data_IF_235794768111
#
_entry.id   IF_235794768111
#
_cell.length_a   1.000
_cell.length_b   1.000
_cell.length_c   1.000
_cell.angle_alpha   90.00
_cell.angle_beta   90.00
_cell.angle_gamma   90.00
#
_symmetry.space_group_name_H-M   'P 1'
#
loop_
_entity.id
_entity.type
_entity.pdbx_description
1 polymer ?
#
# COMPACT_ATOMS: atom_id res chain seq x y z
N UNK A 1 42.79 -41.01 30.10
CA UNK A 1 41.64 -41.55 28.48
C UNK A 1 40.61 -40.12 29.09
N UNK A 2 41.62 -38.99 27.85
CA UNK A 2 40.78 -37.95 28.30
C UNK A 2 40.10 -37.95 26.54
N UNK A 3 38.53 -37.61 26.49
CA UNK A 3 38.06 -37.14 25.23
C UNK A 3 38.63 -35.90 24.77
N UNK A 4 38.72 -35.40 23.54
CA UNK A 4 39.01 -34.50 22.84
C UNK A 4 37.21 -33.67 22.79
N UNK A 5 37.71 -32.12 22.65
CA UNK A 5 36.97 -31.49 22.81
C UNK A 5 35.94 -30.88 21.33
N UNK A 6 34.70 -31.75 21.38
CA UNK A 6 33.87 -31.20 20.12
C UNK A 6 33.00 -30.01 20.06
N UNK A 7 33.68 -29.30 19.69
CA UNK A 7 32.60 -28.26 19.45
C UNK A 7 32.77 -26.66 18.94
N UNK A 8 33.81 -26.42 18.48
CA UNK A 8 34.47 -24.74 17.99
C UNK A 8 34.44 -24.93 16.21
N UNK A 9 34.55 -26.30 15.52
CA UNK A 9 34.35 -25.61 14.05
C UNK A 9 32.97 -25.21 13.46
N UNK A 10 32.03 -26.55 13.72
CA UNK A 10 30.70 -26.37 13.33
C UNK A 10 29.78 -25.01 13.78
N UNK A 11 29.95 -24.24 15.04
CA UNK A 11 29.36 -23.11 15.31
C UNK A 11 30.35 -21.93 14.83
N UNK A 12 31.32 -21.56 14.39
CA UNK A 12 32.16 -20.96 13.43
C UNK A 12 31.30 -20.68 12.06
N UNK A 13 31.56 -21.85 11.21
CA UNK A 13 30.65 -22.16 10.05
C UNK A 13 29.69 -21.96 10.22
N UNK A 14 28.54 -22.07 11.30
CA UNK A 14 27.31 -21.62 11.28
C UNK A 14 27.24 -19.93 11.14
N UNK A 15 27.95 -19.43 12.25
CA UNK A 15 28.11 -17.78 11.90
C UNK A 15 28.61 -17.42 10.78
N UNK A 16 29.55 -18.17 10.24
CA UNK A 16 30.07 -17.61 8.66
C UNK A 16 28.80 -17.70 7.37
N UNK A 17 28.30 -18.81 8.11
CA UNK A 17 27.39 -19.06 6.94
C UNK A 17 25.95 -18.10 7.29
N UNK A 18 25.52 -17.82 8.29
CA UNK A 18 24.64 -16.49 8.79
C UNK A 18 25.38 -15.16 7.92
N UNK A 19 26.84 -14.97 8.42
CA UNK A 19 27.33 -13.70 8.13
C UNK A 19 26.95 -13.56 6.68
N UNK A 20 27.56 -14.55 5.76
CA UNK A 20 27.60 -14.78 4.30
C UNK A 20 25.90 -14.69 3.45
N UNK A 21 25.25 -15.01 4.62
CA UNK A 21 23.63 -15.35 4.00
C UNK A 21 22.78 -13.58 4.43
N UNK A 22 23.68 -12.54 5.47
CA UNK A 22 23.24 -11.75 5.68
C UNK A 22 23.95 -10.88 4.53
N UNK A 23 24.97 -10.87 4.23
CA UNK A 23 26.23 -9.85 3.43
C UNK A 23 25.37 -10.18 1.72
N UNK A 24 25.27 -11.39 1.76
CA UNK A 24 24.37 -11.72 0.10
C UNK A 24 23.11 -10.98 -0.07
N UNK A 25 22.50 -10.75 0.47
CA UNK A 25 21.48 -9.75 0.91
C UNK A 25 21.71 -8.32 0.86
N UNK A 26 23.04 -7.93 0.51
CA UNK A 26 23.28 -6.29 0.76
C UNK A 26 24.23 -6.26 -1.29
N UNK A 27 24.11 -7.13 -1.53
CA UNK A 27 24.43 -6.80 -3.25
C UNK A 27 23.11 -6.91 -4.44
N UNK A 28 22.03 -5.71 -5.01
CA UNK A 28 22.99 -5.23 -5.92
C UNK A 28 22.31 -3.59 -5.36
N UNK A 29 23.49 -2.81 -4.76
CA UNK A 29 23.04 -1.09 -4.77
C UNK A 29 23.46 -1.00 -6.32
N UNK A 30 22.46 -1.11 -7.23
CA UNK A 30 22.48 0.01 -8.45
C UNK A 30 21.42 1.08 -8.29
N UNK A 31 21.92 2.20 -8.71
CA UNK A 31 20.88 3.35 -8.71
C UNK A 31 19.98 2.89 -9.70
N UNK A 32 18.89 3.44 -8.57
CA UNK A 32 17.51 3.39 -9.83
C UNK A 32 17.89 3.61 -10.97
N UNK A 33 17.66 2.75 -11.96
CA UNK A 33 17.95 3.32 -14.04
C UNK A 33 16.62 3.88 -13.94
N UNK A 34 16.84 5.19 -14.21
CA UNK A 34 15.27 5.97 -14.29
C UNK A 34 15.57 6.88 -15.29
N UNK A 35 15.01 6.67 -16.95
CA UNK A 35 15.34 7.40 -18.00
C UNK A 35 14.40 8.45 -17.78
N UNK A 36 14.76 9.50 -17.38
CA UNK A 36 14.13 10.96 -17.27
C UNK A 36 13.04 11.04 -18.57
N UNK A 37 12.29 11.02 -17.81
CA UNK A 37 10.51 11.44 -19.41
C UNK A 37 10.02 10.36 -19.50
N UNK A 38 10.43 9.22 -18.36
CA UNK A 38 8.98 7.67 -18.63
C UNK A 38 8.23 8.08 -17.82
N UNK A 39 7.53 7.80 -17.52
CA UNK A 39 6.66 7.51 -16.76
C UNK A 39 5.97 6.06 -16.90
N UNK A 40 5.79 4.91 -15.88
CA UNK A 40 5.31 3.86 -15.47
C UNK A 40 3.92 3.83 -14.98
N UNK A 41 2.86 3.20 -15.63
CA UNK A 41 1.43 3.49 -14.54
C UNK A 41 1.29 1.69 -14.68
N UNK A 42 0.90 1.16 -13.46
CA UNK A 42 0.39 0.06 -13.19
C UNK A 42 -0.42 -0.29 -14.21
N UNK A 43 -0.43 -1.25 -15.18
CA UNK A 43 -1.26 -1.85 -16.39
C UNK A 43 -2.35 -2.12 -15.79
N UNK A 44 -3.64 -1.50 -16.65
CA UNK A 44 -5.49 -1.59 -16.31
C UNK A 44 -5.57 -0.97 -14.95
N UNK A 45 -4.79 -0.42 -14.49
CA UNK A 45 -5.52 0.69 -13.24
C UNK A 45 -5.75 2.09 -14.22
N UNK A 46 -6.77 2.64 -13.44
CA UNK A 46 -7.31 3.71 -14.07
C UNK A 46 -7.88 4.70 -12.91
N UNK A 47 -6.88 5.99 -12.43
CA UNK A 47 -7.46 6.28 -10.91
C UNK A 47 -8.90 6.99 -10.79
N UNK A 48 -9.07 7.29 -12.14
CA UNK A 48 -10.90 8.12 -12.47
C UNK A 48 -11.75 6.99 -12.50
N UNK A 49 -11.58 5.24 -12.63
CA UNK A 49 -12.25 4.33 -12.12
C UNK A 49 -11.83 3.11 -11.26
N UNK A 50 -11.33 3.10 -10.98
CA UNK A 50 -10.75 1.66 -9.72
C UNK A 50 -10.25 2.62 -8.52
N UNK A 51 -10.84 3.96 -8.54
CA UNK A 51 -10.51 4.17 -6.74
C UNK A 51 -11.56 4.80 -6.23
N UNK A 52 -12.10 4.23 -5.19
CA UNK A 52 -13.22 4.89 -4.20
C UNK A 52 -13.57 5.41 -4.56
N UNK A 53 -14.98 6.00 -4.44
CA UNK A 53 -15.72 7.55 -4.68
C UNK A 53 -15.23 8.44 -3.56
N UNK A 54 -15.85 7.85 -2.24
CA UNK A 54 -16.10 8.17 -1.23
C UNK A 54 -15.00 9.06 -0.54
N UNK A 55 -14.83 9.52 0.48
CA UNK A 55 -13.63 9.97 1.12
C UNK A 55 -13.65 9.22 2.96
N UNK A 56 -12.44 9.06 3.01
CA UNK A 56 -11.68 8.94 4.60
C UNK A 56 -11.65 10.03 5.41
N UNK A 57 -13.07 9.94 6.12
CA UNK A 57 -12.73 11.58 6.93
C UNK A 57 -11.88 11.13 8.41
N UNK A 58 -11.37 12.05 8.77
CA UNK A 58 -10.29 12.41 9.43
C UNK A 58 -11.29 13.00 10.95
N UNK A 59 -11.16 11.65 11.68
CA UNK A 59 -12.08 12.00 13.30
C UNK A 59 -11.46 13.49 14.14
N UNK A 60 -9.94 13.62 14.30
CA UNK A 60 -9.62 14.83 14.47
C UNK A 60 -10.21 16.32 13.97
N UNK A 61 -10.30 15.99 12.70
CA UNK A 61 -10.63 17.32 11.56
C UNK A 61 -12.42 17.54 11.88
N UNK A 62 -13.08 16.66 12.45
CA UNK A 62 -14.25 16.29 12.46
C UNK A 62 -15.01 16.46 13.86
N UNK A 63 -15.19 17.26 14.66
CA UNK A 63 -15.18 16.35 16.38
C UNK A 63 -16.86 16.53 16.62
N UNK A 64 -17.48 16.92 15.39
CA UNK A 64 -18.85 16.89 15.93
C UNK A 64 -19.78 15.73 15.07
N UNK A 65 -19.10 14.85 14.31
CA UNK A 65 -19.71 13.93 13.73
C UNK A 65 -19.75 12.69 13.50
N UNK A 66 -20.84 12.24 15.01
CA UNK A 66 -21.28 11.04 15.47
C UNK A 66 -21.17 9.70 14.66
N UNK A 67 -21.47 9.78 13.58
CA UNK A 67 -21.27 8.89 12.41
C UNK A 67 -20.70 8.95 11.13
N UNK A 68 -19.47 9.49 11.70
CA UNK A 68 -18.32 9.52 10.47
C UNK A 68 -17.71 8.26 10.27
N UNK A 69 -17.07 7.70 8.58
CA UNK A 69 -16.38 7.17 8.17
C UNK A 69 -15.20 7.52 8.51
N UNK A 70 -14.66 7.41 9.27
CA UNK A 70 -13.30 7.91 9.91
C UNK A 70 -11.64 7.38 10.49
N UNK A 71 -10.74 7.16 10.13
CA UNK A 71 -9.60 6.64 9.97
C UNK A 71 -10.13 5.04 9.54
N UNK A 72 -10.52 5.12 8.76
CA UNK A 72 -10.59 3.25 7.79
C UNK A 72 -9.03 3.64 6.46
N UNK A 73 -8.17 4.68 6.87
CA UNK A 73 -7.49 4.64 5.37
C UNK A 73 -6.68 3.25 4.97
N UNK A 74 -6.57 2.69 6.23
CA UNK A 74 -5.47 0.99 6.04
C UNK A 74 -6.79 0.40 5.38
N UNK A 75 -7.92 0.10 5.75
CA UNK A 75 -9.00 -0.80 5.53
C UNK A 75 -9.46 -0.46 3.76
N UNK A 76 -9.12 0.69 3.39
CA UNK A 76 -9.58 0.98 2.13
C UNK A 76 -8.37 1.32 0.83
N UNK A 77 -7.17 1.25 1.43
CA UNK A 77 -6.05 1.08 0.44
C UNK A 77 -6.19 -0.26 0.62
N UNK A 78 -6.01 -1.15 1.74
CA UNK A 78 -6.34 -2.45 1.54
C UNK A 78 -6.92 -3.32 0.53
N UNK A 79 -8.39 -2.31 0.75
CA UNK A 79 -9.37 -3.06 -0.45
C UNK A 79 -9.52 -2.29 -1.85
N UNK A 80 -8.88 -1.29 -1.88
CA UNK A 80 -8.41 -0.89 -3.30
C UNK A 80 -7.62 -2.08 -4.46
N UNK A 81 -6.56 -2.58 -3.60
CA UNK A 81 -5.99 -3.56 -4.06
C UNK A 81 -6.71 -4.85 -4.33
N UNK A 82 -7.70 -5.33 -3.20
CA UNK A 82 -8.23 -6.45 -3.11
C UNK A 82 -9.56 -6.42 -4.55
N UNK A 83 -10.05 -5.07 -4.35
CA UNK A 83 -10.86 -5.23 -5.41
C UNK A 83 -10.22 -5.47 -7.09
N UNK A 84 -8.91 -4.83 -7.00
CA UNK A 84 -8.21 -4.98 -8.53
C UNK A 84 -7.98 -6.34 -8.97
N UNK A 85 -7.56 -6.78 -7.74
CA UNK A 85 -7.46 -8.68 -7.77
C UNK A 85 -8.59 -9.28 -7.67
N UNK A 86 -9.35 -9.30 -7.25
CA UNK A 86 -10.14 -10.28 -6.71
C UNK A 86 -11.76 -9.83 -7.54
N UNK A 87 -11.87 -8.76 -8.38
CA UNK A 87 -13.25 -8.45 -8.42
C UNK A 87 -13.22 -7.67 -9.62
N UNK A 88 -14.37 -7.97 -10.88
CA UNK A 88 -14.67 -7.77 -11.54
C UNK A 88 -15.98 -6.67 -11.60
N UNK A 89 -16.35 -5.96 -12.30
CA UNK A 89 -17.43 -5.04 -13.28
C UNK A 89 -18.06 -5.56 -13.99
N UNK A 90 -19.46 -6.05 -14.12
CA UNK A 90 -20.05 -6.02 -15.24
C UNK A 90 -21.41 -5.34 -15.05
N UNK A 91 -21.26 -4.13 -16.10
CA UNK A 91 -22.43 -3.66 -16.17
C UNK A 91 -23.78 -4.12 -16.70
N UNK A 92 -23.23 -4.74 -17.28
CA UNK A 92 -25.09 -5.19 -18.30
C UNK A 92 -25.82 -6.32 -16.92
N UNK A 93 -24.94 -6.77 -16.07
CA UNK A 93 -25.49 -7.55 -15.20
C UNK A 93 -26.59 -6.75 -14.29
N UNK A 94 -27.87 -7.10 -14.19
CA UNK A 94 -28.93 -6.87 -13.28
C UNK A 94 -28.34 -6.49 -12.15
N UNK A 95 -28.36 -5.71 -11.03
CA UNK A 95 -28.19 -5.03 -9.78
C UNK A 95 -29.07 -5.95 -9.01
N UNK A 96 -28.02 -6.37 -7.67
CA UNK A 96 -28.84 -7.06 -6.92
C UNK A 96 -29.12 -5.96 -5.46
N UNK A 97 -29.57 -6.66 -4.68
CA UNK A 97 -29.92 -5.98 -3.04
C UNK A 97 -28.67 -5.54 -2.43
N UNK A 98 -28.92 -4.54 -1.72
CA UNK A 98 -27.90 -4.10 -1.04
C UNK A 98 -27.01 -5.16 -0.13
N UNK A 99 -27.80 -6.44 0.61
CA UNK A 99 -27.62 -7.49 1.39
C UNK A 99 -26.23 -7.90 0.51
N UNK A 100 -26.95 -8.27 -0.76
CA UNK A 100 -25.96 -8.86 -1.77
C UNK A 100 -24.93 -8.24 -2.18
N UNK A 101 -24.85 -6.81 -2.47
CA UNK A 101 -23.18 -6.13 -2.30
C UNK A 101 -22.98 -6.03 -1.10
N UNK A 102 -22.86 -6.06 0.00
CA UNK A 102 -22.52 -6.20 1.31
C UNK A 102 -21.78 -7.24 1.53
N UNK A 103 -22.27 -8.81 1.32
CA UNK A 103 -21.75 -9.73 1.02
C UNK A 103 -20.49 -10.43 -0.02
N UNK A 104 -20.81 -9.81 -0.91
CA UNK A 104 -19.73 -9.55 -2.24
C UNK A 104 -18.61 -8.48 -1.66
N UNK A 105 -18.82 -7.67 -1.43
CA UNK A 105 -18.09 -7.06 -0.57
C UNK A 105 -16.86 -8.22 0.44
N UNK A 106 -17.75 -8.07 1.44
CA UNK A 106 -17.51 -9.06 2.35
C UNK A 106 -16.51 -10.21 2.09
N UNK A 107 -16.42 -10.96 0.80
CA UNK A 107 -16.51 -12.00 -0.16
C UNK A 107 -14.73 -11.18 -0.84
N UNK A 108 -14.62 -10.19 -1.27
CA UNK A 108 -13.78 -9.87 -1.54
C UNK A 108 -12.55 -9.14 -0.42
N UNK A 109 -12.81 -8.65 0.42
CA UNK A 109 -12.45 -8.53 1.48
C UNK A 109 -11.71 -9.68 2.41
N UNK A 110 -12.15 -10.52 2.44
CA UNK A 110 -11.56 -11.92 2.77
C UNK A 110 -10.81 -12.22 2.47
N UNK A 111 -9.95 -12.14 1.10
CA UNK A 111 -8.50 -12.20 0.35
C UNK A 111 -7.69 -11.73 0.61
N UNK A 112 -6.49 -12.28 1.29
CA UNK A 112 -5.19 -11.70 1.41
C UNK A 112 -5.08 -10.82 0.06
N UNK A 113 -4.23 -9.47 0.18
CA UNK A 113 -3.88 -8.88 -0.20
C UNK A 113 -2.32 -8.75 -1.14
N UNK A 114 -1.97 -9.87 -0.64
CA UNK A 114 -0.71 -10.34 -1.55
C UNK A 114 -0.60 -11.36 -1.50
N UNK A 115 -1.73 -12.14 -2.23
CA UNK A 115 -2.18 -13.12 -3.00
C UNK A 115 -2.25 -12.93 -4.32
N UNK A 116 -1.79 -13.94 -5.61
CA UNK A 116 -2.11 -13.24 -6.85
C UNK A 116 -3.49 -13.62 -7.18
N UNK A 117 -3.72 -12.59 -8.21
CA UNK A 117 -5.05 -11.89 -8.58
C UNK A 117 -5.49 -13.58 -8.65
N UNK A 118 -6.89 -13.32 -8.85
CA UNK A 118 -7.82 -14.36 -9.11
C UNK A 118 -7.69 -14.48 -10.90
N UNK A 119 -8.24 -15.44 -11.73
CA UNK A 119 -7.81 -15.30 -13.73
C UNK A 119 -9.22 -14.56 -13.12
N UNK A 120 -9.73 -13.90 -14.50
CA UNK A 120 -10.71 -13.12 -14.74
C UNK A 120 -12.07 -14.00 -14.24
N UNK A 121 -12.00 -14.83 -15.07
CA UNK A 121 -13.81 -15.55 -14.88
C UNK A 121 -13.68 -16.23 -13.67
N UNK A 122 -12.92 -16.40 -12.56
CA UNK A 122 -12.75 -16.55 -11.07
C UNK A 122 -13.31 -15.32 -10.18
N UNK A 123 -13.06 -13.92 -10.71
CA UNK A 123 -13.33 -13.19 -9.95
C UNK A 123 -14.50 -12.85 -9.67
N UNK A 124 -15.35 -12.15 -8.60
CA UNK A 124 -16.14 -12.00 -7.92
C UNK A 124 -16.79 -10.71 -8.45
N UNK A 125 -17.83 -11.56 -9.06
CA UNK A 125 -18.58 -9.91 -9.84
C UNK A 125 -19.52 -9.27 -9.04
N UNK A 126 -19.16 -7.56 -9.18
CA UNK A 126 -20.25 -6.55 -8.81
C UNK A 126 -21.18 -6.44 -9.85
N UNK A 127 -22.38 -6.74 -9.67
CA UNK A 127 -23.23 -6.53 -11.45
C UNK A 127 -23.62 -4.95 -11.48
N UNK A 128 -23.95 -4.93 -12.31
CA UNK A 128 -24.90 -2.92 -12.63
C UNK A 128 -24.01 -2.10 -12.71
N UNK A 129 -22.85 -1.93 -12.76
CA UNK A 129 -21.56 -1.11 -12.55
C UNK A 129 -20.32 -1.47 -13.11
N UNK A 130 -19.54 -0.06 -14.00
CA UNK A 130 -19.02 -0.79 -15.07
C UNK A 130 -17.59 -0.45 -13.84
N UNK A 131 -17.27 0.02 -12.99
CA UNK A 131 -15.95 0.10 -12.21
C UNK A 131 -16.21 0.45 -10.46
N UNK A 132 -15.35 0.17 -9.81
CA UNK A 132 -14.89 0.43 -8.60
C UNK A 132 -15.49 1.75 -7.88
N UNK A 133 -15.49 2.98 -8.74
CA UNK A 133 -15.47 4.32 -8.76
C UNK A 133 -17.29 4.36 -8.93
N UNK A 134 -17.59 4.38 -9.66
CA UNK A 134 -18.95 4.13 -10.00
C UNK A 134 -20.41 3.45 -8.94
N UNK A 135 -19.60 1.89 -8.96
CA UNK A 135 -20.42 1.27 -7.79
C UNK A 135 -20.08 2.10 -6.04
N UNK A 136 -18.76 1.99 -5.89
CA UNK A 136 -18.68 2.52 -4.42
C UNK A 136 -19.35 3.97 -4.39
N UNK A 137 -19.56 4.79 -5.31
CA UNK A 137 -20.22 6.25 -5.24
C UNK A 137 -22.01 5.91 -5.33
N UNK A 138 -22.36 5.08 -5.98
CA UNK A 138 -23.81 4.71 -5.51
C UNK A 138 -24.19 3.63 -4.54
N UNK A 139 -23.31 2.71 -4.14
CA UNK A 139 -23.44 1.69 -2.99
C UNK A 139 -22.41 1.92 -2.27
N UNK A 140 -22.32 2.95 -1.38
CA UNK A 140 -21.43 4.02 -0.57
C UNK A 140 -21.64 3.01 0.58
N UNK A 141 -22.66 2.90 1.43
CA UNK A 141 -23.04 2.15 2.50
C UNK A 141 -22.65 0.91 2.39
N UNK A 142 -23.39 -0.44 1.04
CA UNK A 142 -22.71 -1.67 1.20
C UNK A 142 -21.52 -1.92 1.07
N UNK A 143 -20.61 -1.32 0.58
CA UNK A 143 -19.15 -1.20 0.71
C UNK A 143 -18.81 -0.45 1.94
N UNK A 144 -18.54 0.26 2.67
CA UNK A 144 -18.47 0.44 4.10
C UNK A 144 -18.98 -0.74 5.23
N UNK A 145 -20.33 -1.30 5.16
CA UNK A 145 -20.78 -2.39 5.66
C UNK A 145 -19.96 -3.37 4.98
N UNK A 146 -19.20 -4.18 4.00
CA UNK A 146 -19.07 -5.29 3.84
C UNK A 146 -17.49 -4.92 4.19
N UNK A 147 -16.71 -3.95 3.70
CA UNK A 147 -15.39 -3.57 4.22
C UNK A 147 -14.95 -3.79 6.10
N UNK A 148 -16.10 -3.91 6.75
CA UNK A 148 -15.79 -4.03 8.14
C UNK A 148 -15.05 -3.45 8.58
N UNK A 149 -15.06 -3.55 10.00
CA UNK A 149 -14.53 -2.43 10.97
C UNK A 149 -12.63 -2.65 11.12
N UNK A 150 -12.27 -1.47 11.36
CA UNK A 150 -10.92 -0.67 11.28
C UNK A 150 -9.96 -1.46 12.28
N UNK A 151 -10.69 -2.33 13.06
CA UNK A 151 -10.36 -2.89 14.49
C UNK A 151 -9.10 -3.09 14.14
N UNK A 152 -8.82 -4.52 13.33
CA UNK A 152 -7.53 -5.05 12.79
C UNK A 152 -6.75 -3.96 11.88
N UNK A 153 -7.39 -3.02 11.86
CA UNK A 153 -5.65 -1.99 11.58
C UNK A 153 -5.31 -1.77 12.13
N UNK A 154 -5.56 -1.11 13.09
CA UNK A 154 -5.72 -0.26 14.61
C UNK A 154 -3.99 -1.31 15.30
N UNK A 155 -4.68 -2.69 15.31
CA UNK A 155 -4.03 -3.28 15.92
C UNK A 155 -2.87 -4.43 15.39
N UNK A 156 -2.94 -3.79 13.53
CA UNK A 156 -1.98 -4.27 13.03
C UNK A 156 -0.41 -4.38 13.31
N UNK A 157 0.29 -5.61 13.69
CA UNK A 157 1.15 -5.74 14.51
C UNK A 157 2.39 -4.75 13.84
N UNK A 158 2.75 -4.88 12.26
CA UNK A 158 3.38 -3.76 11.54
C UNK A 158 3.77 -2.43 11.32
N UNK A 159 2.79 -2.22 12.10
CA UNK A 159 2.82 -1.10 12.75
C UNK A 159 3.32 -0.46 13.95
N UNK A 160 4.20 -0.90 14.67
CA UNK A 160 5.04 -0.72 15.56
C UNK A 160 6.38 -0.58 14.54
N UNK A 161 6.52 -0.61 13.49
CA UNK A 161 8.22 -0.02 12.94
C UNK A 161 7.59 1.24 12.68
N UNK A 162 7.11 2.02 12.68
CA UNK A 162 6.93 3.46 12.86
C UNK A 162 7.53 4.14 13.87
N UNK A 163 7.63 3.26 15.01
CA UNK A 163 8.41 4.14 16.51
C UNK A 163 9.95 3.51 16.32
N UNK A 164 10.35 2.71 15.39
CA UNK A 164 12.04 2.46 14.96
C UNK A 164 12.65 3.96 14.20
N UNK A 165 13.49 4.74 14.20
CA UNK A 165 14.13 5.46 13.67
C UNK A 165 15.00 4.54 12.22
N UNK A 166 14.37 4.92 11.10
CA UNK A 166 14.53 4.27 9.54
C UNK A 166 16.00 5.15 8.93
N UNK A 167 17.08 4.25 8.35
CA UNK A 167 17.86 4.49 7.79
C UNK A 167 17.77 5.03 6.88
N UNK A 168 18.81 5.87 6.14
CA UNK A 168 18.67 6.63 4.72
C UNK A 168 18.97 5.49 3.68
N UNK A 169 19.35 4.24 3.67
CA UNK A 169 19.81 3.06 3.17
C UNK A 169 18.24 1.98 3.18
N UNK A 170 17.57 2.46 4.04
CA UNK A 170 16.30 1.58 4.30
C UNK A 170 15.55 2.58 3.08
N UNK A 171 15.15 3.73 3.72
CA UNK A 171 14.17 4.11 2.18
C UNK A 171 14.72 4.15 0.99
N UNK A 172 15.91 3.79 0.45
CA UNK A 172 16.21 3.92 -0.76
C UNK A 172 15.57 2.53 -1.06
N UNK A 173 16.29 1.44 -0.14
CA UNK A 173 15.56 -0.18 -0.62
C UNK A 173 13.89 0.08 -0.76
N UNK A 174 13.72 1.23 -0.03
CA UNK A 174 11.70 0.84 -0.16
C UNK A 174 11.69 1.09 -1.26
N UNK A 175 11.73 2.40 -2.21
CA UNK A 175 12.03 3.22 -2.91
C UNK A 175 12.20 2.05 -4.99
N UNK A 176 12.98 1.18 -4.16
CA UNK A 176 13.83 0.19 -5.27
C UNK A 176 12.79 -0.87 -5.53
N UNK A 177 12.14 -1.45 -4.45
CA UNK A 177 10.84 -2.11 -4.01
C UNK A 177 10.10 -1.54 -5.00
N UNK A 178 9.83 -0.29 -4.59
CA UNK A 178 8.30 0.51 -5.30
C UNK A 178 7.97 0.04 -6.37
N UNK A 179 9.29 0.66 -7.29
CA UNK A 179 9.27 0.64 -8.65
C UNK A 179 9.44 -0.87 -9.34
N UNK A 180 9.91 -1.71 -8.44
CA UNK A 180 10.03 -3.01 -9.32
C UNK A 180 7.94 -3.82 -9.09
N UNK A 181 8.06 -3.13 -8.26
CA UNK A 181 6.31 -3.70 -8.09
C UNK A 181 5.64 -3.24 -9.06
N UNK A 182 5.53 -1.42 -8.84
CA UNK A 182 4.82 -1.06 -10.17
C UNK A 182 5.36 -1.24 -11.52
N UNK A 183 6.50 -1.31 -11.31
CA UNK A 183 7.10 -2.53 -13.30
C UNK A 183 6.21 -3.31 -13.19
N UNK A 184 6.54 -4.43 -12.30
CA UNK A 184 5.55 -5.46 -12.19
C UNK A 184 3.81 -5.21 -12.76
N UNK A 185 3.44 -4.13 -12.69
CA UNK A 185 2.18 -4.01 -12.54
C UNK A 185 0.86 -4.21 -11.14
N UNK A 186 1.96 -3.99 -10.32
CA UNK A 186 1.27 -4.25 -8.90
C UNK A 186 1.33 -3.09 -8.34
N UNK A 187 0.18 -3.06 -7.20
CA UNK A 187 -0.28 -1.48 -6.51
C UNK A 187 0.59 -1.93 -5.50
N UNK A 188 1.41 -0.82 -4.79
CA UNK A 188 1.85 -0.59 -3.75
C UNK A 188 1.11 0.08 -2.50
N UNK A 189 0.86 -0.48 -1.52
CA UNK A 189 0.35 0.23 -0.45
C UNK A 189 1.39 0.12 0.95
N UNK A 190 1.31 2.25 0.74
CA UNK A 190 2.42 2.83 1.81
C UNK A 190 2.13 3.40 3.07
N UNK A 191 2.75 2.79 3.62
CA UNK A 191 2.29 3.86 5.44
C UNK A 191 3.43 4.91 5.45
N UNK A 192 2.85 5.75 4.91
CA UNK A 192 3.38 7.68 5.48
C UNK A 192 3.44 8.29 6.49
N UNK A 193 4.51 8.31 6.91
CA UNK A 193 4.70 9.36 8.63
C UNK A 193 5.25 10.33 8.60
N UNK A 194 5.52 11.24 9.24
CA UNK A 194 6.24 12.56 9.58
C UNK A 194 6.92 12.77 11.01
N UNK A 195 6.69 11.54 11.43
CA UNK A 195 7.02 12.08 13.10
C UNK A 195 8.60 12.02 13.11
N UNK A 196 8.90 13.28 14.52
CA UNK A 196 7.88 13.74 15.14
C UNK A 196 6.95 14.56 15.40
N UNK A 197 6.71 15.51 13.80
CA UNK A 197 5.62 16.28 13.75
C UNK A 197 4.42 15.77 13.98
N UNK A 198 3.68 14.64 14.16
CA UNK A 198 2.44 13.56 13.73
C UNK A 198 1.92 14.34 13.51
N UNK A 199 2.13 15.20 12.07
CA UNK A 199 0.18 15.38 11.03
C UNK A 199 0.01 14.02 10.24
N UNK A 200 0.87 13.56 10.00
CA UNK A 200 1.14 12.37 9.15
C UNK A 200 0.98 10.16 9.79
N UNK A 201 0.24 9.88 9.90
CA UNK A 201 0.60 8.20 10.04
C UNK A 201 -0.82 7.69 9.28
N UNK A 202 -0.62 7.69 7.89
CA UNK A 202 -1.92 7.95 7.39
C UNK A 202 -1.12 6.89 6.69
N UNK A 203 -2.26 5.59 5.42
CA UNK A 203 -1.77 4.90 4.16
C UNK A 203 -2.55 5.30 2.95
N UNK A 204 -1.21 5.35 1.55
CA UNK A 204 -1.55 5.55 0.66
C UNK A 204 -1.44 4.31 -0.79
N UNK A 205 -2.00 4.44 -1.54
CA UNK A 205 -1.61 3.27 -2.72
C UNK A 205 -0.59 4.32 -4.14
N UNK A 206 0.30 3.72 -4.30
CA UNK A 206 1.26 3.87 -5.13
C UNK A 206 0.62 3.02 -6.46
N UNK A 207 0.65 3.93 -7.71
CA UNK A 207 0.12 3.06 -8.68
C UNK A 207 0.72 3.46 -10.29
N UNK A 208 1.64 4.36 -9.71
CA UNK A 208 2.46 4.48 -10.55
C UNK A 208 3.76 5.76 -10.54
N UNK A 209 4.51 5.50 -11.36
CA UNK A 209 6.14 6.70 -11.09
C UNK A 209 6.61 7.12 -12.16
N UNK A 210 7.31 8.21 -12.20
CA UNK A 210 8.07 8.84 -13.30
C UNK A 210 9.30 9.43 -12.36
N UNK A 211 10.44 9.52 -13.49
CA UNK A 211 11.55 10.12 -13.25
C UNK A 211 11.38 11.67 -12.97
N UNK A 212 12.06 11.83 -11.82
CA UNK A 212 11.68 13.63 -11.02
C UNK A 212 13.58 13.85 -10.96
N UNK A 213 13.93 14.74 -11.34
CA UNK A 213 15.56 15.51 -11.28
C UNK A 213 16.03 14.29 -10.70
N UNK A 214 16.94 14.10 -9.87
CA UNK A 214 18.02 12.89 -9.36
C UNK A 214 17.76 11.74 -9.10
N UNK A 215 15.81 11.93 -8.63
CA UNK A 215 15.10 10.73 -8.17
C UNK A 215 13.84 10.32 -8.89
N UNK A 216 12.75 9.98 -8.19
CA UNK A 216 11.63 9.42 -8.79
C UNK A 216 10.23 10.32 -8.21
N UNK A 217 9.25 10.60 -9.01
CA UNK A 217 8.05 10.93 -8.13
C UNK A 217 6.87 9.84 -8.52
N UNK A 218 6.25 9.55 -7.05
CA UNK A 218 5.33 8.39 -7.18
C UNK A 218 3.93 9.22 -7.27
N UNK A 219 2.88 9.13 -7.90
CA UNK A 219 1.71 8.96 -8.27
C UNK A 219 0.81 8.49 -7.00
N UNK A 220 0.22 8.80 -5.92
CA UNK A 220 -0.78 7.88 -5.10
C UNK A 220 -2.05 8.14 -5.21
N UNK A 221 -2.91 7.00 -4.68
CA UNK A 221 -4.75 7.33 -4.13
C UNK A 221 -4.33 7.73 -2.62
N UNK A 222 -4.78 8.61 -2.08
CA UNK A 222 -4.93 9.27 -0.69
C UNK A 222 -6.79 8.85 -0.53
N UNK A 223 -6.80 7.64 0.07
CA UNK A 223 -8.29 8.03 0.91
C UNK A 223 -9.04 8.74 1.20
N UNK A 224 -7.90 10.05 2.29
CA UNK A 224 -8.65 11.50 2.49
C UNK A 224 -8.71 12.08 1.25
N UNK A 225 -8.68 12.07 0.25
CA UNK A 225 -8.55 13.20 -0.76
C UNK A 225 -8.80 12.25 -2.02
N UNK A 226 -9.85 11.08 -2.18
CA UNK A 226 -10.32 10.15 -3.02
C UNK A 226 -10.42 10.78 -4.36
N UNK A 227 -10.62 12.51 -4.84
CA UNK A 227 -10.85 13.00 -5.69
C UNK A 227 -9.86 13.31 -6.69
N UNK A 228 -8.95 13.38 -6.18
CA UNK A 228 -7.10 13.54 -6.78
C UNK A 228 -6.20 13.11 -6.44
N UNK A 229 -5.31 13.23 -7.32
CA UNK A 229 -4.39 12.10 -7.01
C UNK A 229 -2.97 12.68 -6.48
N UNK A 230 -2.69 12.25 -5.04
CA UNK A 230 -1.55 12.31 -4.36
C UNK A 230 -0.12 12.40 -4.95
N UNK A 231 1.04 12.96 -4.52
CA UNK A 231 2.44 13.08 -5.41
C UNK A 231 3.72 12.81 -3.97
N UNK A 232 4.18 12.11 -4.08
CA UNK A 232 5.45 11.63 -3.24
C UNK A 232 6.83 11.42 -4.16
N UNK A 233 7.81 12.17 -3.36
CA UNK A 233 9.10 12.48 -4.60
C UNK A 233 9.82 12.05 -3.20
N UNK A 234 10.75 10.66 -3.98
CA UNK A 234 11.93 10.33 -3.70
C UNK A 234 13.27 10.75 -4.14
N UNK A 235 14.47 11.64 -3.14
CA UNK A 235 15.12 12.23 -3.50
C UNK A 235 16.62 10.83 -3.55
N UNK A 236 17.29 11.03 -4.29
CA UNK A 236 18.42 10.09 -4.37
C UNK A 236 19.90 10.25 -3.72
N UNK A 237 19.68 11.68 -3.68
CA UNK A 237 21.38 12.20 -2.92
C UNK A 237 20.71 12.36 -1.47
N UNK A 238 19.95 12.79 -1.07
CA UNK A 238 19.22 12.45 0.23
C UNK A 238 18.81 11.32 0.59
N UNK A 239 18.60 10.37 -0.25
CA UNK A 239 18.10 8.79 0.42
C UNK A 239 16.74 9.22 1.09
N UNK A 240 16.07 10.18 0.68
CA UNK A 240 14.58 10.30 1.81
C UNK A 240 13.44 10.66 0.71
N UNK A 241 12.53 10.72 1.29
CA UNK A 241 11.13 10.63 0.95
C UNK A 241 10.40 12.01 1.30
N UNK A 242 9.71 12.75 0.11
CA UNK A 242 8.99 14.21 0.22
C UNK A 242 7.55 13.76 0.46
N UNK A 243 6.81 14.16 1.37
CA UNK A 243 4.75 14.60 0.89
C UNK A 243 4.80 15.49 0.11
N UNK A 244 5.21 15.21 -1.34
CA UNK A 244 5.50 16.80 -2.17
C UNK A 244 3.95 17.65 -2.13
N UNK A 245 2.78 16.57 -2.24
CA UNK A 245 1.11 17.08 -2.22
C UNK A 245 0.47 15.85 -1.31
N UNK A 246 0.54 15.33 -0.32
CA UNK A 246 -0.73 14.77 0.33
C UNK A 246 -1.52 15.16 1.31
N UNK A 247 -3.04 14.58 1.20
CA UNK A 247 -3.83 15.61 1.89
C UNK A 247 -3.19 16.12 3.17
N UNK A 248 -4.00 17.05 3.32
CA UNK A 248 -3.62 17.72 5.03
C UNK A 248 -2.10 17.39 5.61
N UNK A 249 -1.54 18.20 4.80
CA UNK A 249 0.33 17.78 5.09
C UNK A 249 1.02 18.62 4.25
N UNK A 250 1.37 19.45 5.44
CA UNK A 250 2.73 20.33 4.80
C UNK A 250 3.82 19.56 3.75
N UNK A 251 4.13 19.99 2.86
CA UNK A 251 5.53 19.67 2.33
C UNK A 251 6.36 19.58 3.32
N UNK A 252 7.52 18.20 3.03
CA UNK A 252 8.06 17.87 4.02
C UNK A 252 8.35 16.61 4.02
N UNK A 253 9.77 15.86 4.61
CA UNK A 253 10.23 15.16 4.71
C UNK A 253 9.61 14.18 5.14
N UNK A 254 9.31 12.32 4.64
CA UNK A 254 8.65 11.61 5.28
C UNK A 254 9.32 10.21 4.91
N UNK A 255 8.86 9.16 6.16
CA UNK A 255 9.42 8.04 6.21
C UNK A 255 8.24 7.37 5.89
N UNK A 256 8.96 6.42 4.73
CA UNK A 256 7.66 5.37 3.75
C UNK A 256 7.99 4.09 4.04
N UNK A 257 6.66 3.29 4.38
CA UNK A 257 6.67 1.47 4.93
C UNK A 257 5.82 0.90 3.57
N UNK A 258 6.45 -0.13 3.02
CA UNK A 258 5.64 -1.13 2.31
C UNK A 258 4.49 -1.67 3.30
N UNK A 259 3.52 -2.05 2.96
CA UNK A 259 2.78 -2.42 3.40
C UNK A 259 2.05 -3.70 3.15
N UNK A 260 1.44 -5.28 3.71
CA UNK A 260 0.69 -6.03 2.85
C UNK A 260 1.43 -6.83 1.96
N UNK A 261 2.49 -6.78 1.75
CA UNK A 261 3.25 -7.66 0.47
C UNK A 261 3.47 -9.48 0.97
N UNK A 262 3.33 -9.18 2.39
CA UNK A 262 3.54 -10.80 2.81
C UNK A 262 2.71 -11.07 3.82
N UNK A 263 2.22 -12.47 4.17
CA UNK A 263 1.29 -12.29 5.85
C UNK A 263 2.30 -12.02 6.86
N UNK A 264 3.75 -11.43 6.57
CA UNK A 264 4.40 -10.98 7.95
C UNK A 264 4.30 -9.80 7.70
N UNK A 265 4.04 -9.00 7.09
CA UNK A 265 4.44 -7.75 6.55
C UNK A 265 3.69 -6.93 5.38
#
# INVERSE_FOLDING_TARGET
MARPPVGSGRTVVLLLAILLAVAACAGARGSLPVVAGTGVATPGFVFARDTFAFRNEIRARNPGGANLYANYCFVLARGLRQFLLFARFDPDAPKVSHDEYVERVRHIAAFSPWRDPLPPEARIVIPGYGSLREFSRAQEAAVKAGLGSRFWTLVHWTNWRVAFPVTRGRQESVAGEIVSELRGGRLVQLLVTNLPKVELNHTVVAYAYRAAGPGIELTVWDPNDPAEPGLITFDDRERRFWATRVYDTEPGAIRVFRMYYSPLL
#
